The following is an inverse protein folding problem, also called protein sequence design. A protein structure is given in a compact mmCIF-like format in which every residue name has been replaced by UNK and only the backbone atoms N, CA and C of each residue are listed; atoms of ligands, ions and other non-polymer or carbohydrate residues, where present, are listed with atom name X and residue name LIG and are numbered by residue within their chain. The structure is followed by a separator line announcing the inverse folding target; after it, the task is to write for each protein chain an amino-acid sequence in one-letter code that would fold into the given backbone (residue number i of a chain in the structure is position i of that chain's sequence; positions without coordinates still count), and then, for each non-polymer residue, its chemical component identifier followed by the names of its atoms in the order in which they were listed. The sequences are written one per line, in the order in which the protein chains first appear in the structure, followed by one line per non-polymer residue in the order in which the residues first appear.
data_IF_093528823009
#
_entry.id   IF_093528823009
#
_cell.length_a   1.000
_cell.length_b   1.000
_cell.length_c   1.000
_cell.angle_alpha   90.00
_cell.angle_beta   90.00
_cell.angle_gamma   90.00
#
_symmetry.space_group_name_H-M   'P 1'
#
loop_
_entity.id
_entity.type
_entity.pdbx_description
1 polymer ?
#
# COMPACT_ATOMS: atom_id res chain seq x y z
N UNK A 1 0.14 15.68 -28.51
CA UNK A 1 0.36 14.51 -28.39
C UNK A 1 0.00 14.82 -26.70
N UNK A 2 -1.44 14.39 -26.21
CA UNK A 2 -1.49 14.53 -24.84
C UNK A 2 -0.12 14.12 -24.11
N UNK A 3 0.44 14.78 -22.95
CA UNK A 3 1.23 14.49 -21.41
C UNK A 3 0.30 13.83 -20.94
N UNK A 4 0.47 12.25 -20.72
CA UNK A 4 -0.05 11.84 -19.78
C UNK A 4 0.98 11.76 -18.86
N UNK A 5 0.47 12.12 -17.85
CA UNK A 5 1.17 12.84 -16.17
C UNK A 5 0.80 11.41 -15.74
N UNK A 6 1.45 10.56 -15.51
CA UNK A 6 2.13 9.25 -14.61
C UNK A 6 1.95 9.98 -13.01
N UNK A 7 1.17 8.91 -12.03
CA UNK A 7 1.40 9.05 -10.63
C UNK A 7 2.02 7.92 -10.33
N UNK A 8 2.99 8.44 -9.40
CA UNK A 8 3.82 7.39 -8.68
C UNK A 8 3.31 6.72 -7.06
N UNK A 9 2.80 5.66 -6.83
CA UNK A 9 2.63 5.87 -5.16
C UNK A 9 3.88 5.35 -4.62
N UNK A 10 4.80 3.97 -5.38
CA UNK A 10 5.52 3.75 -5.17
C UNK A 10 5.45 2.69 -3.37
N UNK A 11 4.50 1.94 -3.39
CA UNK A 11 4.01 1.71 -2.71
C UNK A 11 3.79 -0.08 -2.24
N UNK A 12 4.48 -0.90 -1.00
CA UNK A 12 3.77 -2.00 -1.03
C UNK A 12 2.43 -2.09 -1.16
N UNK A 13 2.06 -3.18 -2.07
CA UNK A 13 0.20 -3.46 -1.66
C UNK A 13 0.41 -4.95 -1.62
N UNK A 14 -0.54 -4.66 -1.43
CA UNK A 14 -1.20 -6.52 -0.82
C UNK A 14 -2.21 -6.84 -0.88
N UNK A 15 -3.21 -5.81 -1.44
CA UNK A 15 -4.41 -6.21 -1.73
C UNK A 15 -4.64 -6.40 -3.42
N UNK A 16 -6.04 -6.92 -4.13
CA UNK A 16 -6.22 -7.13 -5.26
C UNK A 16 -6.25 -5.70 -6.09
N UNK A 17 -5.27 -4.50 -5.37
CA UNK A 17 -5.54 -3.16 -6.03
C UNK A 17 -5.23 -2.98 -7.18
N UNK A 18 -4.40 -3.87 -8.11
CA UNK A 18 -4.35 -4.17 -9.23
C UNK A 18 -5.92 -4.56 -10.59
N UNK A 19 -7.06 -5.68 -9.64
CA UNK A 19 -8.21 -5.96 -10.25
C UNK A 19 -8.72 -4.72 -10.00
N UNK A 20 -8.57 -3.90 -8.92
CA UNK A 20 -9.95 -2.78 -8.49
C UNK A 20 -9.64 -2.14 -9.41
N UNK A 21 -8.40 -1.26 -9.90
CA UNK A 21 -7.89 -0.71 -10.81
C UNK A 21 -8.61 -1.04 -12.24
N UNK A 22 -8.52 -2.09 -12.46
CA UNK A 22 -8.66 -3.17 -14.13
C UNK A 22 -9.99 -2.99 -13.77
N UNK A 23 -10.70 -2.71 -12.85
CA UNK A 23 -12.37 -2.66 -13.00
C UNK A 23 -12.97 -1.72 -13.54
N UNK A 24 -12.29 -0.33 -12.77
CA UNK A 24 -12.73 0.99 -13.32
C UNK A 24 -12.15 1.57 -14.85
N UNK A 25 -11.43 0.92 -15.63
CA UNK A 25 -11.12 1.00 -16.85
C UNK A 25 -9.69 1.67 -16.91
N UNK A 26 -8.50 1.31 -15.44
CA UNK A 26 -8.04 2.48 -15.08
C UNK A 26 -6.40 1.41 -15.81
N UNK A 27 -5.42 2.20 -16.17
CA UNK A 27 -4.03 1.22 -16.33
C UNK A 27 -3.25 1.60 -15.04
N UNK A 28 -2.61 0.73 -14.71
CA UNK A 28 -1.53 0.59 -13.64
C UNK A 28 -0.28 -0.12 -14.04
N UNK A 29 0.45 0.18 -13.83
CA UNK A 29 1.95 -0.73 -13.90
C UNK A 29 2.07 -0.98 -12.48
N UNK A 30 2.91 -2.28 -12.28
CA UNK A 30 2.65 -3.02 -11.30
C UNK A 30 3.70 -3.86 -11.59
N UNK A 31 5.07 -4.26 -10.01
CA UNK A 31 6.16 -5.25 -10.18
C UNK A 31 5.96 -6.46 -9.15
N UNK A 32 5.93 -7.60 -9.21
CA UNK A 32 5.62 -8.72 -8.48
C UNK A 32 7.06 -8.71 -7.57
N UNK A 33 7.51 -8.18 -6.27
CA UNK A 33 8.29 -8.29 -5.77
C UNK A 33 8.70 -10.23 -5.40
N UNK A 34 9.53 -10.26 -5.57
CA UNK A 34 10.25 -11.95 -6.05
C UNK A 34 11.06 -12.14 -5.10
N UNK A 35 12.19 -11.58 -4.95
CA UNK A 35 13.60 -11.37 -3.85
C UNK A 35 12.98 -10.59 -2.52
N UNK A 36 13.11 -11.57 -1.27
CA UNK A 36 12.65 -11.96 0.28
C UNK A 36 13.37 -10.50 0.75
N UNK A 37 14.26 -10.06 0.21
CA UNK A 37 15.37 -8.79 0.83
C UNK A 37 14.90 -7.54 0.44
N UNK A 38 14.46 -7.17 -0.68
CA UNK A 38 13.66 -6.02 -1.08
C UNK A 38 12.10 -6.21 -0.55
N UNK A 39 11.59 -7.60 -0.48
CA UNK A 39 10.28 -7.42 0.33
C UNK A 39 10.04 -7.40 1.52
N UNK A 40 11.23 -7.29 2.57
CA UNK A 40 11.45 -7.09 3.65
C UNK A 40 11.20 -5.86 3.63
N UNK A 41 12.36 -5.09 3.10
CA UNK A 41 12.44 -3.81 2.91
C UNK A 41 10.92 -2.82 3.02
N UNK A 42 10.60 -2.91 1.85
CA UNK A 42 9.26 -2.71 1.24
C UNK A 42 8.25 -2.62 2.18
N UNK A 43 8.01 -4.08 3.17
CA UNK A 43 7.50 -4.32 4.26
C UNK A 43 7.84 -3.37 5.49
N UNK A 44 8.91 -3.10 5.31
CA UNK A 44 8.77 -1.67 6.42
C UNK A 44 8.59 -0.49 5.90
N UNK A 45 8.96 0.08 4.92
CA UNK A 45 8.32 1.19 4.18
C UNK A 45 6.96 0.71 4.72
N UNK A 46 6.21 -0.20 4.39
CA UNK A 46 4.51 -0.13 4.85
C UNK A 46 4.20 0.07 6.25
N UNK A 47 5.17 -0.61 7.05
CA UNK A 47 4.44 -0.65 8.64
C UNK A 47 4.95 1.40 9.30
N UNK A 48 5.97 2.30 8.65
CA UNK A 48 5.93 3.13 8.57
C UNK A 48 4.82 3.77 8.27
N UNK A 49 4.64 4.00 6.55
CA UNK A 49 3.46 4.08 6.29
C UNK A 49 2.02 3.94 7.02
N UNK A 50 1.54 2.72 7.39
CA UNK A 50 0.16 2.98 8.36
C UNK A 50 0.23 3.40 9.89
N UNK A 51 1.63 3.23 10.39
CA UNK A 51 1.72 4.20 11.29
C UNK A 51 1.52 5.64 11.71
N UNK A 52 2.39 6.00 10.41
CA UNK A 52 1.60 7.75 9.98
C UNK A 52 0.51 7.93 9.54
N UNK A 53 -0.48 7.03 9.10
CA UNK A 53 -1.57 7.48 8.59
C UNK A 53 -2.49 7.49 10.04
N UNK A 54 -2.22 5.92 10.69
CA UNK A 54 -3.14 5.94 11.86
C UNK A 54 -2.88 7.13 13.00
N UNK A 55 -1.61 7.57 13.05
CA UNK A 55 -1.29 8.73 14.08
C UNK A 55 -2.03 9.91 13.37
N UNK A 56 -2.67 10.51 12.45
CA UNK A 56 -2.85 11.61 11.31
C UNK A 56 -4.74 10.90 11.50
N UNK A 57 -5.04 9.74 11.54
CA UNK A 57 -7.08 9.63 11.79
C UNK A 57 -7.56 10.92 12.59
N UNK A 58 -8.28 11.48 11.63
CA UNK A 58 -9.29 12.03 12.17
C UNK A 58 -10.52 11.76 12.80
N UNK A 59 -11.13 10.94 12.20
CA UNK A 59 -12.29 9.65 12.64
C UNK A 59 -12.15 8.37 13.47
N UNK A 60 -13.33 7.94 14.43
CA UNK A 60 -12.71 6.47 15.11
C UNK A 60 -12.75 5.67 13.84
N UNK A 61 -12.88 5.76 12.91
CA UNK A 61 -13.64 4.45 11.40
C UNK A 61 -11.98 4.28 10.94
N UNK A 62 -11.74 5.92 10.38
CA UNK A 62 -10.35 5.75 10.10
C UNK A 62 -9.43 5.14 10.76
N UNK A 63 -8.97 4.99 12.14
CA UNK A 63 -8.08 5.40 13.05
C UNK A 63 -8.30 3.23 12.91
N UNK A 64 -9.34 2.86 13.14
CA UNK A 64 -10.10 1.64 13.04
C UNK A 64 -8.86 0.63 11.93
N UNK A 65 -9.25 1.22 11.24
CA UNK A 65 -9.12 1.16 9.37
C UNK A 65 -7.33 0.48 9.72
N UNK A 66 -6.94 2.04 9.74
CA UNK A 66 -5.17 2.13 9.53
C UNK A 66 -5.08 1.46 10.50
N UNK A 67 -5.51 0.91 12.29
CA UNK A 67 -4.85 0.21 13.17
C UNK A 67 -4.86 -1.53 12.41
N UNK A 68 -6.32 -1.70 11.82
CA UNK A 68 -5.97 -3.15 11.60
C UNK A 68 -5.06 -3.28 10.12
N UNK A 69 -4.36 -2.08 9.46
CA UNK A 69 -3.42 -2.60 8.47
C UNK A 69 -2.75 -2.63 8.93
N UNK A 70 -2.06 -1.44 9.96
CA UNK A 70 -0.56 -1.92 10.74
C UNK A 70 -0.89 -2.89 11.68
N UNK A 71 -1.59 -3.67 12.10
CA UNK A 71 -1.47 -4.95 12.65
C UNK A 71 -1.28 -6.10 11.62
N UNK A 72 -1.83 -6.00 10.65
CA UNK A 72 -1.26 -6.79 9.33
C UNK A 72 -0.06 -6.77 8.76
N UNK A 73 0.46 -5.77 8.70
CA UNK A 73 2.05 -5.83 8.69
C UNK A 73 2.77 -6.13 9.78
N UNK A 74 2.80 -5.91 10.88
CA UNK A 74 3.23 -6.37 11.54
C UNK A 74 3.19 -7.66 11.90
N UNK A 75 2.02 -8.28 11.95
CA UNK A 75 1.87 -9.91 11.71
C UNK A 75 2.79 -10.68 10.50
N UNK A 76 3.27 -9.47 9.23
CA UNK A 76 3.74 -10.35 8.52
C UNK A 76 5.27 -10.54 8.89
N UNK A 77 6.10 -9.83 9.92
CA UNK A 77 7.30 -9.76 10.01
C UNK A 77 7.29 -11.50 11.01
N UNK A 78 6.24 -11.69 11.85
CA UNK A 78 6.62 -12.52 13.25
C UNK A 78 6.06 -14.01 12.53
#
# INVERSE_FOLDING_TARGET
MADITRIYYNKLVRDNIPDMIRAKRINCEYYQITDPQEFQQELFKKIKEEAASLSSARTREEFLNEYADLMMALNTIM
#
